data_IF_503992934274
#
_entry.id   IF_503992934274
#
_cell.length_a   1.000
_cell.length_b   1.000
_cell.length_c   1.000
_cell.angle_alpha   90.00
_cell.angle_beta   90.00
_cell.angle_gamma   90.00
#
_symmetry.space_group_name_H-M   'P 1'
#
loop_
_entity.id
_entity.type
_entity.pdbx_description
1 polymer ?
#
# COMPACT_ATOMS: atom_id res chain seq x y z
N UNK A 1 -4.75 -0.57 27.87
CA UNK A 1 -5.38 -2.16 28.55
C UNK A 1 -4.02 -2.64 28.20
N UNK A 2 -3.71 -2.90 29.37
CA UNK A 2 -2.58 -4.20 29.82
C UNK A 2 -2.68 -5.17 28.90
N UNK A 3 -1.66 -6.19 28.54
CA UNK A 3 -1.93 -7.22 27.80
C UNK A 3 -1.56 -8.17 29.23
N UNK A 4 -1.76 -9.14 29.58
CA UNK A 4 -1.68 -10.44 30.77
C UNK A 4 -0.81 -10.56 30.01
N UNK A 5 0.66 -11.02 30.88
CA UNK A 5 1.50 -11.88 31.01
C UNK A 5 1.18 -12.70 31.96
N UNK A 6 0.27 -13.93 31.70
CA UNK A 6 0.12 -15.21 32.72
C UNK A 6 0.57 -16.63 31.57
N UNK A 7 1.93 -16.34 32.24
CA UNK A 7 2.66 -17.69 31.22
C UNK A 7 2.31 -19.00 32.19
N UNK A 8 1.39 -19.91 31.32
CA UNK A 8 1.71 -20.99 30.83
C UNK A 8 3.16 -20.96 30.16
N UNK A 9 4.22 -22.07 30.61
CA UNK A 9 5.50 -22.17 29.74
C UNK A 9 5.53 -22.33 28.42
N UNK A 10 6.26 -20.91 27.99
CA UNK A 10 6.98 -21.07 26.81
C UNK A 10 6.50 -21.42 25.53
N UNK A 11 5.33 -20.59 25.40
CA UNK A 11 4.55 -20.32 23.85
C UNK A 11 4.98 -19.26 23.49
N UNK A 12 5.32 -18.72 22.43
CA UNK A 12 5.33 -17.48 21.62
C UNK A 12 4.28 -17.26 20.69
N UNK A 13 3.56 -16.29 20.16
CA UNK A 13 2.43 -15.50 19.74
C UNK A 13 2.19 -16.76 18.45
N UNK A 14 2.98 -17.12 17.89
CA UNK A 14 3.43 -18.24 16.71
C UNK A 14 2.48 -19.46 17.08
N UNK A 15 3.09 -19.88 17.97
CA UNK A 15 3.11 -21.19 18.82
C UNK A 15 1.59 -21.36 18.77
N UNK A 16 0.66 -20.14 19.39
CA UNK A 16 -0.52 -20.63 19.66
C UNK A 16 -1.43 -20.71 18.71
N UNK A 17 -0.98 -20.68 17.28
CA UNK A 17 -1.56 -21.04 15.98
C UNK A 17 -1.04 -22.42 15.04
N UNK A 18 -0.10 -22.88 16.05
CA UNK A 18 -0.27 -24.22 15.69
C UNK A 18 -0.99 -25.02 15.90
N UNK A 19 -2.53 -25.90 14.96
CA UNK A 19 -2.85 -27.13 14.96
C UNK A 19 -3.02 -28.00 15.89
N UNK A 20 -1.72 -28.64 15.84
CA UNK A 20 -0.87 -29.33 17.07
C UNK A 20 -1.04 -28.98 18.01
N UNK A 21 -1.10 -28.00 18.85
CA UNK A 21 -0.76 -27.62 20.07
C UNK A 21 -1.68 -27.47 20.59
N UNK A 22 -3.17 -27.54 20.37
CA UNK A 22 -4.29 -27.98 20.93
C UNK A 22 -4.70 -27.02 21.78
N UNK A 23 -4.74 -25.63 21.73
CA UNK A 23 -4.68 -23.85 22.58
C UNK A 23 -6.04 -23.89 21.89
N UNK A 24 -6.66 -23.81 23.03
CA UNK A 24 -8.15 -23.12 22.85
C UNK A 24 -7.86 -21.42 22.53
N UNK A 25 -9.39 -21.19 21.85
CA UNK A 25 -9.20 -20.36 20.72
C UNK A 25 -8.89 -18.64 21.98
N UNK A 26 -9.40 -18.54 22.92
CA UNK A 26 -9.31 -17.46 24.02
C UNK A 26 -7.76 -17.55 24.69
N UNK A 27 -6.93 -18.17 24.24
CA UNK A 27 -5.86 -18.13 24.36
C UNK A 27 -4.60 -17.97 23.04
N UNK A 28 -5.32 -18.68 21.65
CA UNK A 28 -4.68 -17.99 20.49
C UNK A 28 -4.52 -16.54 20.34
N UNK A 29 -3.46 -16.16 20.05
CA UNK A 29 -2.96 -15.31 19.26
C UNK A 29 -3.94 -14.87 17.95
N UNK A 30 -4.70 -13.83 17.87
CA UNK A 30 -5.72 -13.23 16.77
C UNK A 30 -5.10 -11.80 16.48
N UNK A 31 -5.03 -11.43 15.45
CA UNK A 31 -5.07 -10.03 15.12
C UNK A 31 -6.35 -9.13 15.16
N UNK A 32 -6.11 -7.89 15.18
CA UNK A 32 -6.99 -7.28 15.63
C UNK A 32 -8.63 -7.63 15.04
N UNK A 33 -9.61 -7.42 14.99
CA UNK A 33 -10.77 -8.34 14.66
C UNK A 33 -11.44 -6.99 13.14
N UNK A 34 -11.28 -7.40 12.32
CA UNK A 34 -12.13 -6.71 11.52
C UNK A 34 -12.91 -5.58 11.65
N UNK A 35 -13.86 -5.84 12.15
CA UNK A 35 -14.83 -4.95 12.68
C UNK A 35 -14.48 -3.87 14.00
N UNK A 36 -13.27 -3.91 14.64
CA UNK A 36 -12.72 -3.53 15.31
C UNK A 36 -11.70 -2.50 14.47
N UNK A 37 -10.92 -2.66 13.55
CA UNK A 37 -10.69 -2.26 12.86
C UNK A 37 -11.56 -1.32 11.82
N UNK A 38 -12.30 -1.84 11.65
CA UNK A 38 -13.54 -1.00 10.63
C UNK A 38 -13.96 0.62 11.42
N UNK A 39 -14.23 0.04 13.01
CA UNK A 39 -14.67 0.98 13.60
C UNK A 39 -13.61 1.88 13.84
N UNK A 40 -12.34 1.89 14.06
CA UNK A 40 -10.95 2.35 13.66
C UNK A 40 -11.20 3.53 12.61
N UNK A 41 -11.38 2.51 11.64
CA UNK A 41 -11.76 3.20 10.07
C UNK A 41 -12.52 4.12 10.18
N UNK A 42 -14.07 4.62 11.10
CA UNK A 42 -14.73 4.83 10.87
C UNK A 42 -15.06 6.90 11.88
N UNK A 43 -13.39 7.01 11.68
CA UNK A 43 -13.42 8.25 12.10
C UNK A 43 -12.70 9.79 11.24
N UNK A 44 -12.60 10.72 11.75
CA UNK A 44 -12.37 11.88 11.01
C UNK A 44 -12.69 11.49 9.33
N UNK A 45 -11.55 12.06 8.61
CA UNK A 45 -11.91 12.18 7.19
C UNK A 45 -12.73 10.24 6.66
N UNK A 46 -12.31 9.44 6.82
CA UNK A 46 -13.02 8.12 6.99
C UNK A 46 -14.42 7.88 7.27
N UNK A 47 -15.00 8.78 8.30
CA UNK A 47 -16.24 8.43 8.49
C UNK A 47 -17.47 8.28 7.20
N UNK A 48 -17.44 9.30 6.22
CA UNK A 48 -17.60 9.16 4.78
C UNK A 48 -17.33 8.30 4.20
N UNK A 49 -15.88 7.30 4.32
CA UNK A 49 -15.66 6.19 3.62
C UNK A 49 -16.51 5.28 3.35
N UNK A 50 -16.65 4.91 1.80
CA UNK A 50 -17.74 3.30 1.73
C UNK A 50 -17.46 2.29 2.42
N UNK A 51 -18.20 1.58 2.99
CA UNK A 51 -18.03 0.76 4.24
C UNK A 51 -17.37 -0.63 3.25
N UNK A 52 -17.41 -1.16 1.92
CA UNK A 52 -16.91 -1.82 1.39
C UNK A 52 -15.34 -1.66 1.30
N UNK A 53 -15.21 -0.39 0.96
CA UNK A 53 -13.45 0.29 0.89
C UNK A 53 -13.54 0.14 2.50
N UNK A 54 -14.19 0.45 3.83
CA UNK A 54 -13.52 0.09 4.79
C UNK A 54 -13.32 -1.49 4.86
N UNK A 55 -14.12 -2.11 4.86
CA UNK A 55 -13.74 -3.70 5.17
C UNK A 55 -12.60 -4.19 4.14
N UNK A 56 -12.34 -4.16 3.30
CA UNK A 56 -10.81 -3.99 2.53
C UNK A 56 -10.08 -4.07 2.81
N UNK A 57 -9.79 -2.35 3.84
CA UNK A 57 -8.56 -1.50 3.92
C UNK A 57 -8.52 -2.58 5.53
N UNK A 58 -9.49 -2.52 5.83
CA UNK A 58 -9.91 -3.65 7.48
C UNK A 58 -9.23 -4.59 7.47
N UNK A 59 -9.67 -5.64 6.15
CA UNK A 59 -9.09 -7.05 6.50
C UNK A 59 -7.63 -6.95 5.88
N UNK A 60 -7.09 -6.10 5.04
CA UNK A 60 -5.69 -5.71 4.43
C UNK A 60 -5.06 -5.57 5.61
N UNK A 61 -5.53 -4.35 6.70
CA UNK A 61 -4.91 -4.55 7.71
C UNK A 61 -4.34 -5.87 8.40
N UNK A 62 -4.87 -6.77 8.86
CA UNK A 62 -5.22 -7.91 9.48
C UNK A 62 -4.46 -8.33 9.10
N UNK A 63 -4.34 -8.60 7.51
CA UNK A 63 -3.15 -9.68 6.74
C UNK A 63 -1.85 -8.95 6.65
N UNK A 64 -1.55 -7.28 7.26
CA UNK A 64 -0.58 -7.22 7.59
C UNK A 64 0.31 -7.30 8.66
N UNK A 65 -1.09 -7.66 9.92
CA UNK A 65 -0.36 -8.06 11.13
C UNK A 65 0.03 -9.35 11.14
N UNK A 66 -0.64 -10.09 10.54
CA UNK A 66 0.05 -11.71 10.57
C UNK A 66 1.26 -11.77 10.10
N UNK A 67 2.08 -10.69 8.48
CA UNK A 67 2.90 -10.91 7.87
C UNK A 67 3.84 -10.44 8.91
N UNK A 68 3.51 -9.65 9.93
CA UNK A 68 4.29 -9.16 10.87
C UNK A 68 5.02 -9.80 11.93
N UNK A 69 3.90 -10.67 12.94
CA UNK A 69 3.74 -11.42 13.68
C UNK A 69 4.69 -12.83 13.16
N UNK A 70 4.65 -13.25 11.62
CA UNK A 70 5.61 -14.10 11.02
C UNK A 70 7.13 -13.64 10.65
N UNK A 71 7.45 -12.26 10.07
CA UNK A 71 8.41 -11.73 10.35
C UNK A 71 9.30 -11.77 11.80
N UNK A 72 8.91 -11.64 12.88
CA UNK A 72 9.48 -11.17 14.39
C UNK A 72 9.40 -12.25 15.28
N UNK A 73 8.26 -13.39 14.81
CA UNK A 73 8.83 -15.04 15.32
C UNK A 73 9.63 -16.35 14.65
N UNK A 74 9.48 -16.22 13.70
CA UNK A 74 9.99 -17.63 12.71
C UNK A 74 11.43 -16.83 11.69
N UNK A 75 12.19 -18.14 11.65
CA UNK A 75 13.55 -18.02 10.91
C UNK A 75 12.64 -18.59 9.58
N UNK A 76 12.96 -17.95 8.81
CA UNK A 76 12.71 -18.26 7.10
C UNK A 76 14.80 -18.24 6.32
N UNK A 77 13.63 -19.44 4.96
CA UNK A 77 14.75 -18.54 3.95
C UNK A 77 14.67 -17.36 3.24
N UNK A 78 15.93 -17.06 2.85
CA UNK A 78 15.58 -15.84 2.12
C UNK A 78 14.86 -15.83 1.31
N UNK A 79 14.47 -16.88 0.65
CA UNK A 79 13.48 -16.52 -0.68
C UNK A 79 11.68 -16.33 0.03
N UNK A 80 11.78 -16.77 1.51
CA UNK A 80 10.71 -16.73 1.84
C UNK A 80 10.84 -15.40 2.92
N UNK A 81 11.51 -14.76 3.16
CA UNK A 81 11.86 -13.42 3.86
C UNK A 81 11.35 -12.11 2.48
N UNK A 82 11.92 -12.80 1.51
CA UNK A 82 11.91 -11.74 0.30
C UNK A 82 10.08 -11.89 -0.29
N UNK A 83 9.78 -13.18 -0.47
CA UNK A 83 7.76 -13.35 -0.45
C UNK A 83 7.10 -12.61 0.60
N UNK A 84 7.33 -12.87 1.93
CA UNK A 84 6.97 -11.63 2.90
C UNK A 84 6.87 -10.27 2.70
N UNK A 85 8.49 -9.63 2.80
CA UNK A 85 8.05 -8.11 1.81
C UNK A 85 7.35 -8.07 1.55
N UNK A 86 7.77 -8.64 -0.22
CA UNK A 86 7.05 -8.48 -1.21
C UNK A 86 5.17 -8.46 -0.97
N UNK A 87 4.60 -9.11 -0.28
CA UNK A 87 3.15 -9.48 -0.23
C UNK A 87 3.15 -8.52 1.20
N UNK A 88 4.08 -8.18 2.13
CA UNK A 88 3.02 -6.96 2.93
C UNK A 88 3.52 -5.46 2.22
N UNK A 89 4.51 -5.09 0.95
CA UNK A 89 4.82 -4.32 0.39
C UNK A 89 3.39 -3.90 -0.23
N UNK A 90 2.96 -4.66 -0.99
CA UNK A 90 1.76 -4.87 -1.98
C UNK A 90 0.57 -4.42 -1.28
N UNK A 91 0.14 -5.14 -0.57
CA UNK A 91 -0.86 -5.09 0.43
C UNK A 91 -1.14 -3.40 0.86
N UNK A 92 0.32 -2.92 1.41
CA UNK A 92 0.57 -1.82 2.38
C UNK A 92 0.11 -0.90 1.14
N UNK A 93 0.66 -0.52 -0.17
CA UNK A 93 0.38 0.32 -1.33
C UNK A 93 -0.74 -0.28 -1.61
N UNK A 94 -1.72 -1.13 -1.65
CA UNK A 94 -2.96 -0.61 -2.16
C UNK A 94 -4.12 0.22 -0.93
N UNK A 95 -3.54 -0.39 0.30
CA UNK A 95 -4.13 0.17 1.66
C UNK A 95 -4.23 2.01 1.26
N UNK A 96 -2.65 2.12 0.91
CA UNK A 96 -2.34 3.75 0.88
C UNK A 96 -3.16 4.53 -0.35
N UNK A 97 -3.15 3.65 -1.41
CA UNK A 97 -4.22 3.87 -3.01
C UNK A 97 -5.05 4.23 -2.31
N UNK A 98 -6.02 3.47 -1.69
CA UNK A 98 -7.69 3.52 -1.14
C UNK A 98 -7.57 4.78 -0.30
N UNK A 99 -6.89 4.73 0.57
CA UNK A 99 -6.53 6.20 1.39
C UNK A 99 -6.53 7.44 0.69
N UNK A 100 -5.52 7.65 -0.09
CA UNK A 100 -5.68 8.99 -0.57
C UNK A 100 -6.65 8.90 -1.82
N UNK A 101 -6.65 7.93 -2.20
CA UNK A 101 -7.96 8.43 -2.77
C UNK A 101 -8.83 9.04 -2.44
N UNK A 102 -9.28 7.97 -0.85
CA UNK A 102 -10.58 8.88 -0.42
C UNK A 102 -10.15 10.59 0.30
N UNK A 103 -9.08 10.48 0.37
CA UNK A 103 -7.97 12.24 0.58
C UNK A 103 -8.53 13.06 -0.22
N UNK A 104 -8.12 12.78 -1.56
CA UNK A 104 -8.67 13.54 -2.58
C UNK A 104 -9.94 13.26 -2.82
N UNK A 105 -11.04 12.42 -2.83
CA UNK A 105 -12.15 12.06 -2.98
C UNK A 105 -13.18 13.32 -1.78
N UNK A 106 -12.98 13.39 -0.78
CA UNK A 106 -13.01 14.09 0.32
C UNK A 106 -12.82 15.96 0.01
N UNK A 107 -11.67 16.00 -0.57
CA UNK A 107 -11.29 17.19 -1.13
C UNK A 107 -12.06 17.90 -2.52
N UNK A 108 -12.06 17.20 -3.03
CA UNK A 108 -12.91 16.79 -4.07
C UNK A 108 -12.16 17.66 -5.38
N UNK A 109 -10.50 16.88 -5.49
CA UNK A 109 -8.97 17.34 -6.08
C UNK A 109 -9.64 15.65 -6.84
N UNK A 110 -10.34 14.47 -7.41
CA UNK A 110 -10.16 13.52 -8.06
C UNK A 110 -10.30 14.28 -9.91
N UNK A 111 -9.67 13.75 -10.29
CA UNK A 111 -9.71 14.42 -12.01
C UNK A 111 -10.82 13.29 -12.51
N UNK A 112 -12.08 14.25 -13.34
CA UNK A 112 -12.85 13.50 -14.20
C UNK A 112 -12.89 13.48 -15.46
N UNK A 113 -13.43 12.47 -16.06
CA UNK A 113 -13.15 12.45 -17.82
C UNK A 113 -14.43 13.17 -18.10
N UNK A 114 -14.37 13.97 -18.87
CA UNK A 114 -15.37 15.05 -19.54
C UNK A 114 -15.79 14.51 -21.19
N UNK A 115 -15.19 13.66 -21.82
CA UNK A 115 -15.34 13.14 -22.73
C UNK A 115 -15.23 11.86 -23.02
N UNK A 116 -15.61 10.95 -23.92
CA UNK A 116 -16.28 9.63 -23.66
C UNK A 116 -15.06 8.92 -24.85
N UNK A 117 -15.27 7.72 -24.94
CA UNK A 117 -13.70 7.09 -25.75
C UNK A 117 -14.32 7.56 -27.10
N UNK A 118 -12.80 7.75 -27.83
CA UNK A 118 -12.70 7.93 -29.33
C UNK A 118 -13.12 7.46 -30.58
N UNK A 119 -14.63 7.85 -31.04
CA UNK A 119 -15.07 7.23 -31.77
C UNK A 119 -14.08 7.71 -33.29
N UNK A 120 -14.06 6.38 -34.44
CA UNK A 120 -13.23 6.48 -35.41
C UNK A 120 -13.84 6.19 -36.38
N UNK A 121 -13.39 7.27 -37.14
CA UNK A 121 -14.06 7.69 -38.48
C UNK A 121 -13.35 7.28 -39.76
N UNK A 122 -12.18 7.45 -39.91
CA UNK A 122 -11.57 7.67 -41.38
C UNK A 122 -10.24 7.11 -40.68
N UNK A 123 -10.11 5.29 -41.45
CA UNK A 123 -8.87 4.96 -41.74
C UNK A 123 -8.48 5.25 -43.34
N UNK A 124 -6.79 5.97 -43.07
CA UNK A 124 -6.01 6.14 -44.39
C UNK A 124 -5.05 5.27 -44.64
N UNK A 125 -4.93 4.69 -45.49
CA UNK A 125 -4.07 3.77 -45.40
C UNK A 125 -2.92 4.22 -46.04
N UNK A 126 -1.78 4.39 -45.82
CA UNK A 126 -0.42 5.02 -46.58
C UNK A 126 0.71 3.74 -47.01
N UNK A 127 1.58 3.77 -47.97
CA UNK A 127 2.96 3.19 -47.53
C UNK A 127 4.12 3.87 -47.91
N UNK A 128 4.66 3.43 -47.00
CA UNK A 128 6.24 4.09 -46.96
C UNK A 128 7.15 3.22 -46.94
N UNK A 129 7.74 2.78 -48.33
CA UNK A 129 8.66 1.49 -48.83
C UNK A 129 7.82 0.16 -48.23
N UNK A 130 8.53 -0.23 -48.00
CA UNK A 130 7.81 -1.92 -47.29
C UNK A 130 6.65 -1.60 -46.40
N UNK A 131 6.66 -0.41 -45.77
CA UNK A 131 5.89 -0.15 -44.30
C UNK A 131 4.43 0.25 -44.89
N UNK A 132 2.93 -0.40 -44.13
CA UNK A 132 1.81 -0.10 -44.41
C UNK A 132 1.87 0.45 -43.13
N UNK A 133 1.46 1.85 -42.90
CA UNK A 133 0.53 2.77 -42.13
C UNK A 133 -0.63 3.02 -42.05
N UNK A 134 -1.53 3.25 -40.87
CA UNK A 134 -2.82 3.09 -40.66
C UNK A 134 -2.80 4.29 -40.06
N UNK A 135 -2.73 5.63 -40.19
CA UNK A 135 -3.91 6.64 -39.99
C UNK A 135 -5.05 6.55 -39.89
N UNK A 136 -5.58 6.86 -38.24
CA UNK A 136 -7.08 6.38 -37.64
C UNK A 136 -7.34 7.85 -37.11
N UNK A 137 -8.01 8.86 -37.78
CA UNK A 137 -8.88 10.01 -37.47
C UNK A 137 -10.46 9.85 -36.59
N UNK A 138 -10.51 10.53 -35.30
CA UNK A 138 -11.13 9.92 -34.32
C UNK A 138 -11.54 11.25 -33.64
N UNK A 139 -13.07 11.78 -33.15
CA UNK A 139 -13.46 12.61 -32.40
C UNK A 139 -13.67 11.73 -30.54
N UNK A 140 -13.60 12.79 -29.77
CA UNK A 140 -14.39 12.37 -28.38
C UNK A 140 -15.14 13.42 -28.17
N UNK A 141 -16.45 12.78 -28.07
CA UNK A 141 -17.63 13.09 -27.74
C UNK A 141 -18.18 13.28 -26.05
N UNK A 142 -18.44 14.81 -25.68
CA UNK A 142 -18.59 15.36 -24.61
C UNK A 142 -19.41 14.34 -23.71
N UNK A 143 -19.61 14.09 -22.59
CA UNK A 143 -19.85 13.26 -21.77
C UNK A 143 -21.20 14.08 -20.75
N UNK A 144 -22.56 13.58 -21.05
CA UNK A 144 -23.62 14.52 -20.76
C UNK A 144 -23.32 14.74 -19.00
N UNK A 145 -22.59 13.72 -18.16
CA UNK A 145 -22.25 14.26 -17.14
C UNK A 145 -20.52 13.82 -16.84
N UNK A 146 -19.87 14.74 -15.61
CA UNK A 146 -18.28 14.27 -15.88
C UNK A 146 -18.47 13.09 -15.01
N UNK A 147 -17.72 11.97 -15.79
CA UNK A 147 -17.51 10.66 -15.28
C UNK A 147 -16.32 10.62 -14.48
N UNK A 148 -15.70 10.11 -13.12
CA UNK A 148 -15.03 9.85 -12.37
C UNK A 148 -13.89 8.98 -13.56
N UNK A 149 -12.24 9.81 -13.59
CA UNK A 149 -11.39 9.46 -14.26
C UNK A 149 -11.23 8.16 -13.66
N UNK A 150 -10.16 7.24 -14.23
CA UNK A 150 -9.48 5.95 -13.26
C UNK A 150 -8.41 6.58 -12.70
N UNK A 151 -8.04 7.23 -11.43
CA UNK A 151 -6.41 7.57 -10.90
C UNK A 151 -5.30 6.72 -11.13
N UNK A 152 -4.29 7.10 -11.57
CA UNK A 152 -2.86 6.18 -11.60
C UNK A 152 -2.82 6.76 -9.78
N UNK A 153 -1.83 5.55 -9.36
CA UNK A 153 -1.46 5.39 -8.27
C UNK A 153 -0.73 6.86 -8.04
N UNK A 154 0.37 6.46 -8.98
CA UNK A 154 1.44 8.30 -8.83
C UNK A 154 0.77 9.38 -8.86
N UNK A 155 -0.49 9.72 -9.42
CA UNK A 155 -1.16 10.71 -9.35
C UNK A 155 -1.79 10.76 -8.12
N UNK A 156 -2.63 9.76 -7.45
CA UNK A 156 -2.74 9.93 -6.04
C UNK A 156 -1.79 10.20 -4.92
N UNK A 157 -0.51 9.62 -4.72
CA UNK A 157 0.74 9.91 -4.37
C UNK A 157 0.64 11.68 -4.46
N UNK A 158 1.28 12.03 -5.74
CA UNK A 158 1.65 13.15 -5.86
C UNK A 158 0.73 14.21 -5.61
N UNK A 159 -0.68 14.26 -5.96
CA UNK A 159 -1.72 15.19 -5.96
C UNK A 159 -1.94 15.47 -4.21
N UNK A 160 -1.52 14.06 -3.21
CA UNK A 160 -2.08 14.02 -1.52
C UNK A 160 -0.96 14.65 -0.99
N UNK A 161 0.64 14.23 -1.24
CA UNK A 161 1.51 15.41 -0.97
C UNK A 161 1.75 16.59 -1.55
N UNK A 162 1.71 16.86 -2.72
CA UNK A 162 2.05 18.28 -3.20
C UNK A 162 0.45 19.36 -2.40
N UNK A 163 -0.54 18.76 -2.34
CA UNK A 163 -1.53 19.30 -1.69
C UNK A 163 -1.76 19.37 -0.24
N UNK A 164 -0.52 19.08 0.51
CA UNK A 164 0.06 19.06 1.80
C UNK A 164 -1.45 18.57 2.64
N UNK A 165 -1.90 17.25 2.59
CA UNK A 165 -3.63 17.07 3.42
C UNK A 165 -2.66 16.29 4.51
N UNK A 166 -1.48 15.46 4.16
CA UNK A 166 -1.04 14.70 5.60
C UNK A 166 0.03 15.37 6.07
N UNK A 167 0.54 15.17 7.33
CA UNK A 167 1.72 15.73 7.91
C UNK A 167 2.68 14.72 8.11
N UNK A 168 2.85 14.23 6.45
CA UNK A 168 4.38 13.43 6.32
C UNK A 168 5.23 14.63 6.18
N UNK A 169 5.69 15.45 7.67
CA UNK A 169 6.68 16.26 7.23
C UNK A 169 7.85 15.99 6.84
N UNK A 170 8.54 14.59 6.43
CA UNK A 170 9.68 14.12 5.76
C UNK A 170 9.32 14.27 4.31
N UNK A 171 9.71 15.33 3.18
CA UNK A 171 9.37 15.46 2.49
C UNK A 171 10.15 14.22 1.46
N UNK A 172 11.20 14.17 1.89
CA UNK A 172 12.43 13.28 1.40
C UNK A 172 12.03 11.93 1.69
N UNK A 173 11.20 11.06 2.85
CA UNK A 173 10.77 9.86 2.84
C UNK A 173 9.78 10.05 2.14
N UNK A 174 8.81 10.76 1.83
CA UNK A 174 7.68 11.18 1.18
C UNK A 174 8.12 10.89 -0.31
N UNK A 175 8.99 11.42 -0.59
CA UNK A 175 9.35 10.92 -2.46
C UNK A 175 10.53 9.57 -2.59
N UNK A 176 10.58 9.10 -1.30
CA UNK A 176 11.41 8.11 -1.66
C UNK A 176 10.03 6.71 -1.55
N UNK A 177 9.32 7.08 -0.98
CA UNK A 177 7.99 6.29 -1.22
C UNK A 177 7.35 6.20 -2.49
N UNK A 178 7.46 7.58 -2.86
CA UNK A 178 6.72 7.78 -4.33
C UNK A 178 7.47 6.97 -5.71
N UNK A 179 8.65 7.10 -5.83
CA UNK A 179 9.81 6.56 -5.87
C UNK A 179 9.74 4.92 -6.17
N UNK A 180 9.56 4.66 -5.35
CA UNK A 180 9.74 3.12 -4.50
C UNK A 180 8.07 2.33 -5.19
N UNK A 181 6.95 3.24 -5.23
CA UNK A 181 5.79 2.81 -5.41
C UNK A 181 5.75 2.98 -6.81
N UNK A 182 6.44 3.68 -7.97
CA UNK A 182 6.04 3.48 -9.09
C UNK A 182 7.16 2.42 -9.76
N UNK A 183 8.02 2.00 -9.12
CA UNK A 183 8.83 0.72 -9.20
C UNK A 183 8.38 -0.60 -9.36
N UNK A 184 7.75 -0.65 -8.12
CA UNK A 184 6.58 -1.50 -7.44
C UNK A 184 5.44 -2.31 -8.74
N UNK A 185 4.66 -1.45 -9.17
CA UNK A 185 3.65 -1.50 -10.13
C UNK A 185 4.57 -2.00 -11.50
N UNK A 186 5.74 -0.96 -11.67
CA UNK A 186 6.01 -1.78 -13.01
C UNK A 186 6.45 -3.68 -13.08
N UNK A 187 6.50 -3.57 -11.68
CA UNK A 187 7.68 -5.23 -11.51
C UNK A 187 6.72 -6.55 -10.87
N UNK A 188 5.12 -5.89 -11.06
CA UNK A 188 3.90 -7.21 -10.60
C UNK A 188 3.51 -7.99 -11.49
N UNK A 189 4.14 -7.71 -12.86
CA UNK A 189 4.21 -9.14 -14.31
C UNK A 189 5.78 -9.62 -13.99
N UNK A 190 5.65 -11.16 -13.62
CA UNK A 190 6.65 -12.18 -13.56
C UNK A 190 7.30 -11.91 -14.86
N UNK A 191 6.98 -11.75 -15.89
CA UNK A 191 7.15 -12.13 -17.68
C UNK A 191 7.97 -11.23 -17.88
N UNK A 192 7.96 -9.82 -17.68
CA UNK A 192 8.32 -8.47 -17.86
C UNK A 192 10.27 -8.65 -17.32
N UNK A 193 10.66 -9.13 -16.95
CA UNK A 193 11.85 -8.67 -16.51
C UNK A 193 12.71 -10.10 -16.51
N UNK A 194 13.53 -9.79 -17.99
CA UNK A 194 14.25 -10.62 -18.51
C UNK A 194 15.73 -10.48 -18.12
N UNK A 195 16.26 -9.49 -17.35
CA UNK A 195 17.25 -9.29 -16.61
C UNK A 195 17.40 -10.48 -15.31
N UNK A 196 18.51 -11.02 -15.24
CA UNK A 196 18.57 -11.82 -14.09
C UNK A 196 18.89 -11.29 -12.73
N UNK A 197 19.38 -9.82 -12.24
CA UNK A 197 19.25 -9.33 -11.16
C UNK A 197 18.23 -8.75 -11.09
N UNK A 198 17.06 -8.61 -11.82
CA UNK A 198 15.71 -7.71 -11.74
C UNK A 198 14.88 -8.71 -10.95
N UNK A 199 15.04 -10.26 -10.65
CA UNK A 199 14.15 -10.91 -10.48
C UNK A 199 13.14 -10.34 -8.81
N UNK A 200 12.47 -10.64 -8.20
CA UNK A 200 12.06 -10.41 -7.26
C UNK A 200 12.62 -10.87 -5.89
N UNK A 201 13.31 -12.01 -5.87
CA UNK A 201 14.06 -12.62 -4.99
C UNK A 201 15.11 -11.54 -4.23
N UNK A 202 15.88 -10.65 -5.86
CA UNK A 202 17.02 -9.39 -5.17
C UNK A 202 16.37 -8.19 -5.05
N UNK A 203 15.31 -8.27 -5.19
CA UNK A 203 14.59 -6.66 -5.19
C UNK A 203 13.70 -6.33 -3.86
N UNK A 204 13.12 -7.49 -3.37
CA UNK A 204 12.56 -7.54 -2.16
C UNK A 204 13.05 -7.65 -0.54
N UNK A 205 13.57 -6.47 0.01
CA UNK A 205 14.54 -6.65 1.21
C UNK A 205 14.06 -6.24 2.05
N UNK A 206 14.09 -6.03 3.35
CA UNK A 206 13.74 -5.63 4.82
C UNK A 206 13.95 -4.31 4.71
N UNK A 207 14.76 -3.76 3.37
CA UNK A 207 14.82 -2.15 3.85
C UNK A 207 13.73 -1.30 3.18
N UNK A 208 13.19 -2.08 1.99
CA UNK A 208 12.21 -1.86 1.33
C UNK A 208 10.66 -2.35 2.52
N UNK A 209 10.91 -3.16 2.91
CA UNK A 209 9.90 -3.50 3.81
C UNK A 209 9.55 -2.60 4.76
N UNK A 210 10.72 -1.75 5.55
CA UNK A 210 10.84 -1.18 6.78
C UNK A 210 10.11 0.71 6.45
N UNK A 211 10.95 1.03 4.58
CA UNK A 211 10.11 2.11 5.08
C UNK A 211 8.88 2.38 4.61
N UNK A 212 8.26 1.27 4.00
CA UNK A 212 6.57 0.89 3.74
C UNK A 212 5.75 0.67 5.09
N UNK A 213 6.51 0.24 5.45
CA UNK A 213 5.71 -0.05 7.28
C UNK A 213 6.19 1.22 7.99
N UNK A 214 7.13 2.04 7.82
CA UNK A 214 7.21 3.50 8.44
C UNK A 214 6.12 4.17 7.68
N UNK A 215 5.93 4.02 6.40
CA UNK A 215 5.19 5.32 5.46
C UNK A 215 3.66 4.76 5.92
N UNK A 216 3.17 3.92 5.65
CA UNK A 216 1.75 3.55 6.08
C UNK A 216 1.60 3.47 7.27
N UNK A 217 2.31 3.23 8.50
CA UNK A 217 2.75 4.01 9.86
C UNK A 217 1.90 5.57 10.45
N UNK A 218 2.63 6.08 9.58
CA UNK A 218 2.76 7.51 9.24
C UNK A 218 1.33 8.24 8.72
N UNK A 219 0.72 7.76 7.97
CA UNK A 219 -0.31 7.51 6.86
C UNK A 219 -1.53 7.64 8.17
N UNK A 220 -1.65 6.38 8.24
CA UNK A 220 -2.04 6.01 9.84
C UNK A 220 -2.22 6.19 10.94
N UNK A 221 -1.46 7.65 11.19
CA UNK A 221 -1.36 7.99 12.61
C UNK A 221 -1.60 9.51 12.01
N UNK A 222 -1.73 10.30 11.26
CA UNK A 222 -2.35 11.60 10.63
C UNK A 222 -3.30 11.96 11.80
N UNK A 223 -3.35 13.18 12.22
CA UNK A 223 -4.43 13.85 12.97
C UNK A 223 -5.87 13.73 12.14
N UNK A 224 -5.68 14.04 10.32
CA UNK A 224 -6.38 13.72 9.87
C UNK A 224 -7.69 12.64 9.76
N UNK A 225 -7.26 11.55 10.49
CA UNK A 225 -8.19 10.47 11.00
C UNK A 225 -8.91 10.55 12.05
N UNK A 226 -8.79 11.75 12.72
CA UNK A 226 -9.23 12.04 13.65
C UNK A 226 -9.38 11.57 15.49
N UNK A 227 -8.39 10.86 15.89
CA UNK A 227 -7.76 10.26 17.18
C UNK A 227 -6.58 10.53 17.69
N UNK A 228 -6.32 10.75 19.17
CA UNK A 228 -5.22 10.94 19.48
C UNK A 228 -4.17 9.72 19.53
N UNK A 229 -4.67 8.69 19.74
CA UNK A 229 -4.13 7.27 19.60
C UNK A 229 -5.04 6.27 18.83
N UNK A 230 -3.75 6.11 17.27
CA UNK A 230 -5.04 4.96 16.65
C UNK A 230 -4.78 3.54 16.82
N UNK A 231 -5.69 2.64 16.87
CA UNK A 231 -5.21 1.21 17.38
C UNK A 231 -4.76 0.32 15.86
N UNK A 232 -4.70 0.91 14.92
CA UNK A 232 -3.93 0.48 13.41
C UNK A 232 -2.38 0.93 13.32
N UNK A 233 -1.69 -0.13 14.05
CA UNK A 233 -0.55 -0.57 13.81
C UNK A 233 0.38 -1.65 15.07
N UNK A 234 1.00 -2.35 14.76
CA UNK A 234 2.28 -2.81 15.58
C UNK A 234 2.86 -1.63 15.83
N UNK A 235 3.82 -1.38 17.11
CA UNK A 235 4.28 -0.76 16.99
C UNK A 235 5.24 -0.97 16.53
N UNK A 236 5.59 0.63 16.15
CA UNK A 236 7.10 0.39 15.31
C UNK A 236 8.23 0.12 16.03
N UNK A 237 9.01 -0.97 16.14
CA UNK A 237 10.16 -1.30 16.41
C UNK A 237 10.96 -0.34 16.19
N UNK A 238 11.76 0.21 17.27
CA UNK A 238 13.01 0.81 17.57
C UNK A 238 13.94 1.10 16.12
N UNK A 239 13.91 -0.41 15.96
CA UNK A 239 15.07 -1.10 14.35
C UNK A 239 14.57 -0.52 13.13
N UNK A 240 12.94 -0.57 12.82
CA UNK A 240 12.58 0.44 11.65
C UNK A 240 12.87 2.20 11.63
N UNK A 241 12.88 2.58 13.03
CA UNK A 241 13.18 3.58 12.60
C UNK A 241 14.72 4.39 12.73
N UNK A 242 15.71 3.18 13.17
CA UNK A 242 17.13 3.45 13.01
C UNK A 242 17.56 2.87 11.46
N UNK A 243 16.51 1.78 10.78
CA UNK A 243 17.00 1.55 9.74
C UNK A 243 16.23 2.72 8.92
N UNK A 244 15.68 3.40 8.79
CA UNK A 244 15.58 4.97 8.13
C UNK A 244 16.24 5.86 8.69
N UNK A 245 16.96 6.29 9.89
CA UNK A 245 17.66 6.93 9.93
C UNK A 245 19.08 7.24 9.67
N UNK A 246 19.61 5.43 9.92
CA UNK A 246 20.86 5.26 9.01
C UNK A 246 20.79 4.87 7.55
N UNK A 247 19.62 5.13 7.15
CA UNK A 247 19.78 5.25 5.53
C UNK A 247 18.94 6.50 4.81
N UNK A 248 19.23 7.37 5.71
CA UNK A 248 19.15 8.72 5.35
C UNK A 248 19.96 9.47 4.63
N UNK A 249 21.43 8.56 4.94
CA UNK A 249 22.88 9.46 4.22
C UNK A 249 23.11 8.08 2.91
N UNK A 250 22.27 7.62 2.67
CA UNK A 250 22.65 6.60 1.39
C UNK A 250 21.53 6.82 0.16
N UNK A 251 20.71 8.09 0.71
CA UNK A 251 19.77 7.95 -0.72
C UNK A 251 20.62 9.73 -0.60
N UNK A 252 21.48 10.00 -0.20
CA UNK A 252 22.26 11.16 -1.07
C UNK A 252 23.32 11.11 -2.33
N UNK A 253 23.24 10.27 -2.67
CA UNK A 253 24.27 9.78 -4.31
C UNK A 253 23.55 8.93 -4.96
N UNK A 254 22.39 9.58 -5.87
CA UNK A 254 21.52 8.43 -6.67
C UNK A 254 20.60 9.73 -7.53
#
# INVERSE_FOLDING_TARGET
MHRFSNVHKTNTEIESLLRSNDIPKKYRWYPFLVSELEADLSHGIFDRLNLTIKKNIAYSLQYLEYIDLQLSELQFSDSLYCMLYKNYIITAAAIVESVFYHILFYYKKLKYQLYGKPILHDVKTYKEGEKTFVKVEGHKEKLNSPKEAVQDFHFLIISVLEGNYLNITDSKVARSYISYCKELRKRVHLHLNQEAWTSDYHIFSHKEYALVRYVLYRILSDPLFGREKQLIFPELEQESLNVIIKNRYNYNNG
#
